data_IF_929518153927
#
_entry.id   IF_929518153927
#
_cell.length_a   1.000
_cell.length_b   1.000
_cell.length_c   1.000
_cell.angle_alpha   90.00
_cell.angle_beta   90.00
_cell.angle_gamma   90.00
#
_symmetry.space_group_name_H-M   'P 1'
#
loop_
_entity.id
_entity.type
_entity.pdbx_description
1 polymer ?
#
# COMPACT_ATOMS: atom_id res chain seq x y z
N UNK A 1 -10.17 0.38 -30.22
CA UNK A 1 -9.63 1.40 -29.84
C UNK A 1 -8.42 1.34 -28.99
N UNK A 2 -7.22 1.57 -29.67
CA UNK A 2 -5.99 1.28 -29.12
C UNK A 2 -6.09 2.67 -28.15
N UNK A 3 -5.58 2.21 -26.43
CA UNK A 3 -5.70 3.26 -25.20
C UNK A 3 -4.17 3.35 -25.55
N UNK A 4 -3.74 4.69 -25.98
CA UNK A 4 -2.59 5.12 -26.00
C UNK A 4 -2.19 5.21 -24.41
N UNK A 5 -1.03 3.86 -24.32
CA UNK A 5 -0.69 3.93 -22.97
C UNK A 5 -0.23 5.09 -22.63
N UNK A 6 -0.41 6.11 -22.08
CA UNK A 6 0.74 7.60 -21.52
C UNK A 6 1.04 6.52 -20.43
N UNK A 7 2.48 6.07 -20.17
CA UNK A 7 2.99 5.34 -18.80
C UNK A 7 2.60 6.40 -18.08
N UNK A 8 1.48 6.50 -16.99
CA UNK A 8 1.27 7.14 -15.84
C UNK A 8 2.62 7.18 -14.90
N UNK A 9 2.88 8.45 -14.90
CA UNK A 9 4.14 8.58 -14.08
C UNK A 9 4.03 8.03 -12.57
N UNK A 10 5.47 7.71 -12.36
CA UNK A 10 5.85 7.31 -10.79
C UNK A 10 4.82 7.93 -9.73
N UNK A 11 5.47 9.37 -9.84
CA UNK A 11 5.26 9.80 -8.60
C UNK A 11 3.13 10.24 -8.46
N UNK A 12 2.50 10.09 -9.86
CA UNK A 12 1.69 10.12 -9.36
C UNK A 12 0.39 8.70 -9.45
N UNK A 13 1.17 7.21 -9.45
CA UNK A 13 1.08 6.41 -9.27
C UNK A 13 1.02 6.38 -7.66
N UNK A 14 2.27 6.91 -6.68
CA UNK A 14 2.63 7.13 -5.26
C UNK A 14 1.65 8.12 -4.50
N UNK A 15 1.00 8.75 -5.43
CA UNK A 15 -0.37 9.89 -4.80
C UNK A 15 -1.49 8.98 -5.30
N UNK A 16 -2.04 8.26 -5.76
CA UNK A 16 -3.27 7.61 -5.99
C UNK A 16 -4.02 6.94 -4.83
N UNK A 17 -3.15 6.47 -3.80
CA UNK A 17 -3.60 6.03 -2.70
C UNK A 17 -4.39 7.18 -1.52
N UNK A 18 -3.48 8.25 -1.75
CA UNK A 18 -3.71 9.41 -0.70
C UNK A 18 -5.16 10.36 -1.34
N UNK A 19 -5.07 10.18 -3.09
CA UNK A 19 -6.75 10.83 -3.53
C UNK A 19 -8.03 9.77 -3.19
N UNK A 20 -7.49 8.65 -3.18
CA UNK A 20 -8.96 7.39 -2.79
C UNK A 20 -9.36 7.48 -1.75
N UNK A 21 -7.90 7.39 -0.66
CA UNK A 21 -8.68 7.81 0.87
C UNK A 21 -9.26 9.26 1.28
N UNK A 22 -8.91 10.19 0.04
CA UNK A 22 -9.10 11.19 0.88
C UNK A 22 -10.89 11.63 0.14
N UNK A 23 -11.23 11.15 -1.26
CA UNK A 23 -12.10 10.87 -2.08
C UNK A 23 -13.50 10.13 -1.17
N UNK A 24 -12.96 8.67 -0.25
CA UNK A 24 -13.75 8.11 0.02
C UNK A 24 -14.26 8.61 1.66
N UNK A 25 -13.37 9.57 2.10
CA UNK A 25 -13.92 10.07 3.22
C UNK A 25 -14.97 11.36 2.99
N UNK A 26 -14.89 11.75 1.65
CA UNK A 26 -15.86 12.70 1.09
C UNK A 26 -17.09 12.17 0.93
N UNK A 27 -17.00 10.47 0.23
CA UNK A 27 -17.92 10.03 -0.01
C UNK A 27 -19.17 9.86 1.31
N UNK A 28 -18.35 9.66 2.66
CA UNK A 28 -18.56 8.84 3.79
C UNK A 28 -19.24 10.01 4.63
N UNK A 29 -18.71 11.19 3.86
CA UNK A 29 -19.68 13.07 4.64
C UNK A 29 -21.07 13.50 3.40
N UNK A 30 -21.71 12.41 2.59
CA UNK A 30 -22.78 12.91 1.71
C UNK A 30 -21.97 13.73 0.51
N UNK A 31 -20.54 13.83 0.48
CA UNK A 31 -20.69 14.85 -0.63
C UNK A 31 -20.53 14.17 -2.12
N UNK A 32 -21.08 14.66 -2.93
CA UNK A 32 -21.31 13.96 -4.44
C UNK A 32 -20.01 14.58 -5.67
N UNK A 33 -19.63 15.60 -5.05
CA UNK A 33 -18.25 16.20 -6.12
C UNK A 33 -17.78 17.10 -5.67
N UNK A 34 -16.29 17.11 -6.00
CA UNK A 34 -15.22 18.11 -5.26
C UNK A 34 -14.45 18.23 -6.59
N UNK A 35 -13.72 19.61 -6.29
CA UNK A 35 -12.91 20.47 -7.11
C UNK A 35 -11.49 20.30 -6.59
N UNK A 36 -10.40 20.84 -7.66
CA UNK A 36 -8.99 20.33 -7.36
C UNK A 36 -8.59 21.28 -6.63
N UNK A 37 -9.12 22.13 -6.08
CA UNK A 37 -8.76 23.32 -4.64
C UNK A 37 -9.38 22.13 -3.30
N UNK A 38 -10.19 22.28 -3.28
CA UNK A 38 -10.81 21.24 -2.45
C UNK A 38 -10.13 20.06 -1.98
N UNK A 39 -9.74 19.20 -2.81
CA UNK A 39 -8.81 18.24 -2.60
C UNK A 39 -6.94 19.36 -2.65
N UNK A 40 -6.49 19.99 -2.85
CA UNK A 40 -5.53 20.69 -3.10
C UNK A 40 -5.21 21.07 -1.10
N UNK A 41 -6.15 21.14 -0.60
CA UNK A 41 -6.64 21.84 0.59
C UNK A 41 -6.76 20.59 1.73
N UNK A 42 -7.06 19.51 1.15
CA UNK A 42 -7.63 18.21 2.19
C UNK A 42 -6.00 17.50 2.15
N UNK A 43 -4.82 17.77 0.79
CA UNK A 43 -3.96 16.78 0.95
C UNK A 43 -2.36 17.19 0.97
N UNK A 44 -2.53 18.72 1.07
CA UNK A 44 -1.61 19.26 0.89
C UNK A 44 -1.00 19.15 -0.66
N UNK A 45 -1.43 18.89 -1.35
CA UNK A 45 -0.87 18.81 -2.90
C UNK A 45 -1.38 19.88 -3.77
N UNK A 46 -0.45 20.41 -4.50
CA UNK A 46 -0.64 21.63 -5.81
C UNK A 46 -2.19 21.21 -6.57
N UNK A 47 -3.03 22.36 -6.64
CA UNK A 47 -4.20 22.28 -7.68
C UNK A 47 -3.74 21.67 -9.02
N UNK A 48 -3.02 22.08 -9.55
CA UNK A 48 -2.61 21.92 -10.75
C UNK A 48 -1.88 20.58 -10.98
N UNK A 49 -0.88 20.36 -10.38
CA UNK A 49 -0.94 18.81 -10.01
C UNK A 49 -1.66 17.55 -9.95
N UNK A 50 -2.75 17.95 -8.67
CA UNK A 50 -3.67 17.07 -9.10
C UNK A 50 -4.75 17.04 -10.21
N UNK A 51 -4.93 18.02 -11.19
CA UNK A 51 -5.40 18.51 -12.19
C UNK A 51 -4.59 17.42 -13.25
N UNK A 52 -2.87 17.63 -13.33
CA UNK A 52 -2.28 16.87 -14.37
C UNK A 52 -2.49 15.44 -14.21
N UNK A 53 -2.15 15.04 -12.66
CA UNK A 53 -2.59 13.63 -12.24
C UNK A 53 -3.76 13.21 -12.48
N UNK A 54 -5.04 13.62 -12.60
CA UNK A 54 -6.06 13.26 -13.36
C UNK A 54 -6.73 13.41 -14.25
N UNK A 55 -5.56 13.95 -15.24
CA UNK A 55 -5.53 14.02 -17.21
C UNK A 55 -5.17 12.78 -17.48
N UNK A 56 -4.21 12.08 -16.89
CA UNK A 56 -3.91 10.49 -17.12
C UNK A 56 -5.21 9.53 -17.08
N UNK A 57 -6.05 9.71 -16.61
CA UNK A 57 -7.45 9.08 -16.71
C UNK A 57 -8.57 9.37 -17.30
N UNK A 58 -8.43 10.33 -18.26
CA UNK A 58 -9.07 10.24 -18.89
C UNK A 58 -10.14 11.41 -18.61
N UNK A 59 -11.96 11.30 -18.80
CA UNK A 59 -12.18 12.93 -18.56
C UNK A 59 -13.15 12.60 -17.21
N UNK A 60 -12.02 12.40 -16.10
CA UNK A 60 -12.94 12.44 -14.86
C UNK A 60 -13.88 13.21 -14.29
N UNK A 61 -13.79 14.60 -15.14
CA UNK A 61 -14.83 16.23 -14.64
C UNK A 61 -14.37 16.67 -16.00
N UNK A 62 -15.62 17.97 -15.71
CA UNK A 62 -15.49 19.18 -16.33
C UNK A 62 -15.49 20.33 -16.06
N UNK A 63 -14.36 21.07 -16.37
CA UNK A 63 -14.15 22.20 -16.54
C UNK A 63 -15.13 23.36 -15.34
N UNK A 64 -15.03 23.78 -14.34
CA UNK A 64 -15.50 24.56 -13.67
C UNK A 64 -16.75 23.70 -12.43
N UNK A 65 -17.00 22.20 -13.21
CA UNK A 65 -17.73 21.48 -12.45
C UNK A 65 -17.74 20.58 -11.28
N UNK A 66 -16.37 20.18 -10.93
CA UNK A 66 -15.69 19.64 -10.20
C UNK A 66 -15.59 18.28 -10.71
N UNK A 67 -15.11 17.02 -10.13
CA UNK A 67 -15.12 15.75 -10.21
C UNK A 67 -16.41 14.82 -9.52
N UNK A 68 -16.57 13.75 -10.13
CA UNK A 68 -17.73 13.23 -9.54
C UNK A 68 -17.27 12.27 -8.53
N UNK A 69 -17.59 12.38 -7.51
CA UNK A 69 -16.75 11.37 -6.37
C UNK A 69 -17.50 9.95 -6.74
N UNK A 70 -18.51 9.15 -7.07
CA UNK A 70 -18.34 7.88 -7.25
C UNK A 70 -17.54 7.77 -8.55
N UNK A 71 -18.09 8.55 -9.98
CA UNK A 71 -17.03 8.37 -10.47
C UNK A 71 -15.36 7.73 -10.43
N UNK A 72 -15.01 8.88 -9.54
CA UNK A 72 -13.26 8.62 -9.05
C UNK A 72 -13.16 7.86 -8.14
N UNK A 73 -13.88 6.99 -7.48
CA UNK A 73 -13.78 6.01 -6.62
C UNK A 73 -13.96 4.43 -7.47
N UNK A 74 -15.35 4.58 -8.48
CA UNK A 74 -14.80 3.26 -9.57
C UNK A 74 -13.88 3.42 -10.53
N UNK A 75 -13.20 4.46 -10.29
CA UNK A 75 -11.83 4.90 -11.69
C UNK A 75 -10.71 3.79 -10.23
N UNK A 76 -10.63 4.96 -9.11
CA UNK A 76 -9.57 3.97 -8.45
C UNK A 76 -9.57 2.44 -7.74
N UNK A 77 -10.70 2.06 -8.05
CA UNK A 77 -11.19 0.77 -7.51
C UNK A 77 -10.37 -0.59 -8.82
N UNK A 78 -11.02 0.33 -9.73
CA UNK A 78 -10.70 -0.62 -11.42
C UNK A 78 -9.05 -0.50 -11.49
N UNK A 79 -8.49 0.23 -11.34
CA UNK A 79 -6.46 0.29 -11.07
C UNK A 79 -6.34 -0.47 -9.63
N UNK A 80 -7.05 -0.88 -9.19
CA UNK A 80 -6.56 -1.51 -7.30
C UNK A 80 -6.15 -2.93 -7.78
N UNK A 81 -7.61 -3.45 -7.97
CA UNK A 81 -7.90 -5.17 -8.50
C UNK A 81 -9.56 -4.74 -9.09
N UNK A 82 -9.66 -6.42 -9.47
CA UNK A 82 -10.97 -6.78 -9.94
C UNK A 82 -11.63 -7.69 -8.79
N UNK A 83 -10.96 -7.57 -7.96
CA UNK A 83 -11.55 -8.78 -6.36
C UNK A 83 -11.77 -7.58 -5.50
N UNK A 84 -12.76 -7.78 -5.19
CA UNK A 84 -13.52 -7.28 -3.72
C UNK A 84 -12.60 -7.28 -2.37
N UNK A 85 -11.68 -8.41 -2.73
CA UNK A 85 -10.70 -8.45 -1.31
C UNK A 85 -9.20 -9.41 -1.43
N UNK A 86 -8.40 -8.30 -1.75
CA UNK A 86 -6.72 -8.67 -1.95
C UNK A 86 -6.33 -9.04 -0.82
N UNK A 87 -5.72 -10.47 -0.51
CA UNK A 87 -5.03 -11.23 0.61
C UNK A 87 -3.91 -10.71 0.39
N UNK A 88 -3.50 -10.18 1.60
CA UNK A 88 -1.93 -10.12 2.71
C UNK A 88 -1.44 -11.15 3.02
N UNK A 89 -0.53 -11.39 2.78
CA UNK A 89 0.07 -12.23 3.96
C UNK A 89 1.60 -11.72 4.54
N UNK A 90 1.51 -12.25 5.75
CA UNK A 90 2.81 -11.47 6.44
C UNK A 90 4.10 -12.56 6.94
N UNK A 91 5.46 -12.23 6.75
CA UNK A 91 6.57 -13.12 7.27
C UNK A 91 6.98 -12.24 8.40
N UNK A 92 6.68 -13.09 9.65
CA UNK A 92 7.49 -12.26 11.00
C UNK A 92 6.73 -11.87 11.64
N UNK A 93 6.06 -12.63 12.90
CA UNK A 93 5.08 -11.95 13.74
C UNK A 93 5.79 -11.92 15.39
N UNK A 94 6.46 -11.11 15.26
CA UNK A 94 7.03 -10.22 16.05
C UNK A 94 6.73 -8.69 16.78
N UNK A 95 7.04 -8.07 17.63
CA UNK A 95 5.79 -7.00 17.84
C UNK A 95 4.98 -6.28 16.71
N UNK A 96 6.13 -6.05 15.74
CA UNK A 96 5.73 -5.17 14.50
C UNK A 96 4.34 -6.76 13.69
N UNK A 97 4.85 -7.59 13.54
CA UNK A 97 3.81 -8.71 12.77
C UNK A 97 2.33 -8.83 13.40
N UNK A 98 3.05 -8.51 14.86
CA UNK A 98 1.14 -8.72 15.79
C UNK A 98 0.79 -7.05 15.81
N UNK A 99 1.36 -6.32 15.66
CA UNK A 99 0.62 -4.98 15.42
C UNK A 99 -0.34 -4.61 14.16
N UNK A 100 0.51 -5.49 13.17
CA UNK A 100 -0.08 -5.14 11.42
C UNK A 100 -0.78 -6.20 11.81
N UNK A 101 -1.25 -7.01 12.48
CA UNK A 101 -2.56 -8.22 12.37
C UNK A 101 -3.21 -7.87 13.33
N UNK A 102 -3.08 -6.65 14.35
CA UNK A 102 -3.92 -6.58 15.02
C UNK A 102 -4.74 -5.46 15.02
N UNK A 103 -3.71 -4.46 13.97
CA UNK A 103 -4.23 -3.09 13.21
C UNK A 103 -5.19 -3.89 12.26
N UNK A 104 -5.18 -5.06 11.20
CA UNK A 104 -5.81 -5.52 10.14
C UNK A 104 -6.94 -4.51 9.69
N UNK A 105 -6.57 -3.52 9.85
CA UNK A 105 -7.24 -2.21 9.39
C UNK A 105 -7.92 -2.36 7.79
N UNK A 106 -9.34 -2.31 7.70
CA UNK A 106 -9.58 -2.14 6.77
C UNK A 106 -8.45 -1.05 5.73
N UNK A 107 -7.46 -1.66 5.28
CA UNK A 107 -6.29 -1.09 5.03
C UNK A 107 -7.00 -0.28 3.41
N UNK A 108 -8.38 0.16 3.21
CA UNK A 108 -9.02 0.14 2.28
C UNK A 108 -10.11 -1.20 2.89
N UNK A 109 -11.80 -1.38 2.53
CA UNK A 109 -12.13 -2.23 2.32
C UNK A 109 -11.78 -3.40 2.34
N UNK A 110 -11.00 -3.50 1.04
CA UNK A 110 -10.86 -4.83 0.19
C UNK A 110 -9.44 -5.55 0.68
N UNK A 111 -8.21 -4.68 1.25
CA UNK A 111 -7.25 -5.24 1.71
C UNK A 111 -7.19 -5.79 3.02
N UNK A 112 -6.72 -7.07 3.11
CA UNK A 112 -6.39 -7.52 4.45
C UNK A 112 -5.48 -8.65 4.95
N UNK A 113 -4.48 -8.98 6.03
CA UNK A 113 -3.81 -9.69 6.06
C UNK A 113 -4.62 -11.35 6.25
N UNK A 114 -4.41 -12.11 5.80
CA UNK A 114 -5.23 -13.23 5.90
C UNK A 114 -4.15 -14.22 6.07
N UNK A 115 -2.92 -14.42 6.41
CA UNK A 115 -2.13 -15.34 6.26
C UNK A 115 -0.62 -14.59 7.02
N UNK A 116 0.10 -15.53 8.25
CA UNK A 116 0.81 -15.02 8.51
C UNK A 116 2.07 -16.77 8.72
N UNK A 117 3.48 -16.27 8.56
CA UNK A 117 4.08 -16.99 9.07
C UNK A 117 5.92 -16.54 9.98
N UNK A 118 6.12 -17.71 10.97
CA UNK A 118 6.97 -17.17 11.70
C UNK A 118 7.81 -18.86 11.70
N UNK A 119 8.63 -18.73 12.00
CA UNK A 119 9.92 -19.89 13.08
C UNK A 119 9.79 -20.04 14.45
N UNK A 120 8.94 -19.47 14.67
CA UNK A 120 8.96 -19.45 16.54
C UNK A 120 8.27 -20.46 16.22
N UNK A 121 8.17 -22.07 16.98
CA UNK A 121 7.59 -22.96 17.51
C UNK A 121 6.60 -22.50 18.47
N UNK A 122 6.61 -21.52 19.38
CA UNK A 122 5.37 -20.88 20.24
C UNK A 122 4.67 -20.33 19.65
N UNK A 123 4.79 -19.52 18.74
CA UNK A 123 3.93 -18.96 17.78
C UNK A 123 3.04 -19.85 17.49
N UNK A 124 3.91 -20.88 16.32
CA UNK A 124 3.08 -21.13 15.27
C UNK A 124 1.42 -22.41 16.00
N UNK A 125 0.63 -22.09 15.39
CA UNK A 125 -0.56 -22.26 15.83
C UNK A 125 -1.51 -21.80 16.43
N UNK A 126 -0.91 -20.28 16.82
CA UNK A 126 -1.48 -19.26 17.83
C UNK A 126 -2.27 -18.44 16.64
N UNK A 127 -3.55 -18.51 17.11
CA UNK A 127 -4.09 -16.97 16.50
C UNK A 127 -4.33 -15.66 16.94
N UNK A 128 -4.02 -14.83 16.36
CA UNK A 128 -3.85 -13.00 16.01
C UNK A 128 -5.28 -12.79 15.81
N UNK A 129 -5.75 -11.79 16.37
CA UNK A 129 -7.30 -11.36 15.38
C UNK A 129 -7.71 -12.92 14.98
N UNK A 130 -8.16 -12.83 13.72
CA UNK A 130 -8.40 -13.96 12.69
C UNK A 130 -7.40 -14.62 11.96
N UNK A 131 -5.98 -14.44 12.09
CA UNK A 131 -5.24 -14.83 11.36
C UNK A 131 -4.64 -16.13 12.43
N UNK A 132 -4.56 -17.01 11.73
CA UNK A 132 -3.42 -18.40 12.41
C UNK A 132 -2.20 -18.32 12.08
N UNK A 133 -1.56 -18.10 12.52
CA UNK A 133 0.55 -18.01 12.51
C UNK A 133 0.79 -19.66 12.15
N UNK A 134 1.17 -20.08 10.99
CA UNK A 134 1.65 -21.39 10.36
C UNK A 134 3.06 -21.24 10.20
N UNK A 135 3.75 -22.58 9.78
CA UNK A 135 4.84 -22.68 9.90
C UNK A 135 5.86 -22.41 8.47
N UNK A 136 7.01 -22.04 8.45
CA UNK A 136 7.86 -21.10 7.14
C UNK A 136 7.72 -22.26 6.18
N UNK A 137 7.60 -23.69 6.87
CA UNK A 137 7.77 -24.77 5.81
C UNK A 137 6.22 -24.52 4.82
N UNK A 138 5.61 -24.40 5.50
CA UNK A 138 3.71 -24.11 4.74
C UNK A 138 4.21 -23.22 4.07
N UNK A 139 4.68 -22.19 4.08
CA UNK A 139 4.81 -20.91 3.54
C UNK A 139 4.49 -20.95 1.86
N UNK A 140 5.09 -21.85 1.16
CA UNK A 140 5.11 -22.04 0.18
C UNK A 140 3.76 -22.32 -0.80
N UNK A 141 3.23 -23.42 -0.11
CA UNK A 141 2.20 -24.24 -0.65
C UNK A 141 0.92 -23.15 -0.33
N UNK A 142 0.84 -22.54 0.98
CA UNK A 142 -0.33 -21.56 1.70
C UNK A 142 -0.48 -20.42 0.57
N UNK A 143 0.77 -20.10 -0.25
CA UNK A 143 0.66 -18.62 -0.83
C UNK A 143 0.01 -19.54 -2.31
N UNK A 144 0.95 -20.14 -2.54
CA UNK A 144 -0.05 -20.82 -3.85
C UNK A 144 -1.66 -21.15 -4.05
N UNK A 145 -1.70 -21.63 -2.94
CA UNK A 145 -3.55 -22.23 -2.40
C UNK A 145 -4.05 -21.49 -2.73
N UNK A 146 -3.83 -20.21 -2.11
CA UNK A 146 -4.60 -18.76 -1.69
C UNK A 146 -4.60 -18.12 -2.79
N UNK A 147 -3.57 -18.14 -3.46
CA UNK A 147 -3.30 -16.96 -4.13
C UNK A 147 -2.93 -15.88 -3.71
N UNK A 148 -2.00 -15.69 -3.11
CA UNK A 148 -1.32 -14.46 -2.39
C UNK A 148 0.01 -13.96 -3.28
N UNK A 149 -0.41 -12.71 -3.37
CA UNK A 149 0.30 -11.87 -4.58
C UNK A 149 1.18 -10.88 -4.12
N UNK A 150 0.72 -10.38 -2.68
CA UNK A 150 1.65 -9.50 -1.65
C UNK A 150 1.81 -10.27 0.00
N UNK A 151 3.34 -9.89 -0.13
CA UNK A 151 3.32 -9.99 1.33
C UNK A 151 4.05 -8.58 2.12
N UNK A 152 3.82 -9.08 3.21
CA UNK A 152 4.44 -8.18 4.25
C UNK A 152 5.75 -8.91 4.93
N UNK A 153 6.95 -8.26 5.07
CA UNK A 153 8.39 -8.63 5.61
C UNK A 153 8.36 -7.60 6.93
N UNK A 154 8.06 -8.08 8.08
CA UNK A 154 8.43 -7.92 9.25
C UNK A 154 9.56 -8.76 10.06
N UNK A 155 10.40 -9.55 9.74
CA UNK A 155 11.50 -10.13 10.00
C UNK A 155 12.79 -9.39 10.75
N UNK A 156 13.47 -9.79 11.15
CA UNK A 156 14.97 -9.25 11.50
C UNK A 156 15.70 -9.37 9.87
N UNK A 157 16.37 -8.07 10.16
CA UNK A 157 17.61 -7.68 8.67
C UNK A 157 18.22 -9.28 8.34
N UNK A 158 18.93 -9.64 8.90
CA UNK A 158 19.52 -10.59 9.02
C UNK A 158 19.08 -11.84 8.25
N UNK A 159 17.51 -12.43 8.06
CA UNK A 159 17.22 -13.37 7.67
C UNK A 159 15.77 -12.52 6.46
N UNK A 160 15.79 -11.17 6.19
CA UNK A 160 14.90 -10.54 4.87
C UNK A 160 15.05 -11.08 3.84
N UNK A 161 16.50 -11.27 2.82
CA UNK A 161 16.66 -11.76 1.87
C UNK A 161 16.28 -13.37 1.64
N UNK A 162 16.71 -14.10 2.61
CA UNK A 162 16.34 -15.36 2.26
C UNK A 162 14.85 -15.37 2.30
N UNK A 163 14.03 -14.84 2.74
CA UNK A 163 13.05 -14.91 3.63
C UNK A 163 12.30 -14.06 1.97
N UNK A 164 12.93 -13.02 1.48
CA UNK A 164 12.48 -12.34 0.30
C UNK A 164 12.71 -14.06 -1.17
N UNK A 165 14.05 -14.30 -1.43
CA UNK A 165 14.42 -15.74 -2.11
C UNK A 165 12.96 -16.95 -2.09
N UNK A 166 12.55 -17.12 -1.16
CA UNK A 166 11.75 -17.94 -0.44
C UNK A 166 10.31 -17.76 -1.47
N UNK A 167 9.48 -16.01 -1.21
CA UNK A 167 8.61 -15.52 -1.46
C UNK A 167 9.12 -15.55 -3.06
N UNK A 168 9.81 -14.95 -3.67
CA UNK A 168 9.91 -15.12 -4.68
C UNK A 168 9.58 -16.66 -5.62
N UNK A 169 10.44 -17.48 -4.84
CA UNK A 169 9.97 -18.93 -5.31
C UNK A 169 8.66 -19.75 -4.99
N UNK A 170 8.27 -18.85 -4.34
CA UNK A 170 6.51 -18.96 -4.00
C UNK A 170 5.62 -18.39 -5.25
N UNK A 171 6.23 -17.49 -5.89
CA UNK A 171 5.46 -16.88 -6.73
C UNK A 171 4.77 -15.24 -6.57
N UNK A 172 4.84 -14.93 -5.22
CA UNK A 172 4.68 -13.38 -4.73
C UNK A 172 5.10 -12.78 -5.74
N UNK A 173 4.61 -11.52 -5.78
CA UNK A 173 4.95 -10.39 -7.03
C UNK A 173 4.97 -8.63 -6.55
N UNK A 174 4.60 -8.43 -5.05
CA UNK A 174 4.57 -7.36 -4.35
C UNK A 174 5.33 -7.76 -2.96
N UNK A 175 6.39 -6.92 -2.32
CA UNK A 175 6.57 -7.41 -1.08
C UNK A 175 6.96 -5.93 -0.83
N UNK A 176 6.19 -5.65 0.87
CA UNK A 176 6.14 -4.70 1.46
C UNK A 176 7.44 -4.87 2.60
N UNK A 177 8.44 -4.20 2.29
CA UNK A 177 9.14 -4.86 3.87
C UNK A 177 9.33 -3.60 4.37
N UNK A 178 9.10 -3.97 5.84
CA UNK A 178 9.57 -3.25 6.92
C UNK A 178 10.76 -3.35 7.44
N UNK A 179 12.20 -4.52 6.96
CA UNK A 179 13.15 -4.44 7.50
C UNK A 179 13.75 -2.78 7.15
N UNK A 180 15.40 -3.11 8.24
CA UNK A 180 15.62 -1.35 7.84
C UNK A 180 17.17 -1.82 6.96
N UNK A 181 16.64 -2.61 5.99
CA UNK A 181 17.90 -3.16 4.88
C UNK A 181 17.15 -3.13 3.24
N UNK A 182 17.41 -3.23 2.70
CA UNK A 182 16.48 -3.13 0.96
C UNK A 182 16.52 -4.59 0.70
N UNK A 183 15.96 -5.62 0.14
CA UNK A 183 15.96 -6.58 -0.14
C UNK A 183 16.41 -6.86 -1.77
N UNK A 184 16.92 -7.86 -2.28
CA UNK A 184 17.13 -8.26 -4.08
C UNK A 184 15.97 -8.50 -4.71
N UNK A 185 15.31 -8.52 -5.53
CA UNK A 185 14.36 -9.30 -6.12
C UNK A 185 14.56 -9.31 -7.92
N UNK A 186 13.92 -10.35 -8.24
CA UNK A 186 14.58 -10.36 -9.83
C UNK A 186 13.03 -9.17 -10.69
N UNK A 187 13.11 -8.73 -11.86
CA UNK A 187 12.54 -7.30 -12.42
C UNK A 187 11.17 -7.68 -12.25
N UNK A 188 10.56 -8.82 -12.23
CA UNK A 188 9.28 -8.83 -12.03
C UNK A 188 8.44 -9.11 -10.85
N UNK A 189 9.35 -8.30 -9.71
CA UNK A 189 8.92 -8.73 -8.41
C UNK A 189 8.90 -7.07 -7.59
N UNK A 190 7.76 -6.84 -7.89
CA UNK A 190 8.16 -5.07 -7.00
C UNK A 190 8.24 -5.13 -5.27
N UNK A 191 9.04 -4.27 -4.89
CA UNK A 191 9.33 -4.31 -3.69
C UNK A 191 9.02 -2.57 -3.21
N UNK A 192 8.23 -2.64 -2.15
CA UNK A 192 8.06 -1.28 -1.75
C UNK A 192 8.85 -1.55 -0.04
N UNK A 193 9.70 -0.39 0.14
CA UNK A 193 10.64 -0.06 1.24
C UNK A 193 9.95 0.67 1.94
N UNK A 194 9.72 -0.03 3.35
CA UNK A 194 9.33 0.79 4.22
C UNK A 194 10.42 1.23 5.50
N UNK A 195 11.12 2.16 5.82
CA UNK A 195 12.43 2.11 6.97
C UNK A 195 11.99 3.50 7.76
N UNK A 196 11.35 2.77 8.88
CA UNK A 196 10.70 3.98 10.20
C UNK A 196 11.88 5.19 10.31
N UNK A 197 12.98 4.35 10.41
CA UNK A 197 14.08 4.97 10.80
C UNK A 197 14.59 6.11 9.86
N UNK A 198 14.65 5.85 8.76
CA UNK A 198 14.85 6.57 7.65
C UNK A 198 13.52 7.99 7.36
N UNK A 199 12.93 7.38 7.86
CA UNK A 199 11.27 8.03 7.74
C UNK A 199 11.36 9.50 8.76
N UNK A 200 12.10 8.93 10.38
CA UNK A 200 12.20 10.26 10.92
C UNK A 200 13.58 10.64 11.15
N UNK A 201 14.65 10.03 10.82
CA UNK A 201 15.45 11.11 10.39
C UNK A 201 15.61 11.93 9.05
N UNK A 202 14.53 11.85 8.31
CA UNK A 202 13.80 12.62 6.87
C UNK A 202 12.73 13.53 7.61
N UNK A 203 12.47 13.69 8.73
CA UNK A 203 11.47 14.59 10.00
C UNK A 203 12.31 15.37 10.51
N UNK A 204 13.15 14.86 10.76
CA UNK A 204 14.58 15.62 11.83
C UNK A 204 14.82 16.59 10.69
N UNK A 205 15.30 15.93 9.82
CA UNK A 205 16.24 16.89 8.99
C UNK A 205 15.00 18.00 7.74
N UNK A 206 14.29 18.02 8.06
CA UNK A 206 12.99 18.93 7.36
C UNK A 206 13.12 19.90 8.51
N UNK A 207 12.86 19.41 9.84
CA UNK A 207 12.49 20.04 10.60
C UNK A 207 13.70 21.31 10.69
N UNK A 208 14.90 20.91 10.62
CA UNK A 208 16.34 21.86 11.33
C UNK A 208 16.42 22.64 9.89
N UNK A 209 15.76 22.37 8.40
CA UNK A 209 16.33 23.42 7.27
C UNK A 209 15.16 23.60 7.00
N UNK A 210 13.82 24.03 7.58
CA UNK A 210 12.55 24.39 7.00
C UNK A 210 12.04 24.71 8.15
N UNK A 211 12.18 24.91 9.32
CA UNK A 211 11.34 24.88 10.38
C UNK A 211 11.96 26.93 10.66
N UNK A 212 12.58 27.40 9.87
CA UNK A 212 12.89 29.04 10.06
C UNK A 212 12.30 29.91 8.92
N UNK A 213 11.69 29.45 7.94
CA UNK A 213 10.62 30.16 7.28
C UNK A 213 9.41 30.40 7.93
N UNK A 214 9.13 30.99 8.48
CA UNK A 214 8.11 31.79 8.82
C UNK A 214 8.56 32.98 9.57
N UNK A 215 8.65 33.97 8.92
CA UNK A 215 8.51 35.89 9.36
C UNK A 215 7.70 36.65 8.42
#
# INVERSE_FOLDING_TARGET
MTRDTNKIPRATLKRLPLYYRFVNSLKAKGVSRVNSKEISEGLNIDSATIRRDFSYFGELGKKGYGYNIESLLEFFKSELSDSDIIKIGLVGVGHLGKALISYNFSIHDDMTITEAFDIDEKLIGQQFGEVTIKSMDEMKQVIQDQGIEVIIIATPVKVAQSVTDQLVDAGVKGILNFTASPVHVPNDVQVHQIDLGVELQSLIFFMKNYGKEQE
#
